data_IF_139729374643
#
_entry.id   IF_139729374643
#
_cell.length_a   1.000
_cell.length_b   1.000
_cell.length_c   1.000
_cell.angle_alpha   90.00
_cell.angle_beta   90.00
_cell.angle_gamma   90.00
#
_symmetry.space_group_name_H-M   'P 1'
#
loop_
_entity.id
_entity.type
_entity.pdbx_description
1 polymer ?
#
# COMPACT_ATOMS: atom_id res chain seq x y z
N UNK A 1 -25.87 7.90 17.31
CA UNK A 1 -24.59 7.63 17.55
C UNK A 1 -24.25 6.99 16.42
N UNK A 2 -22.95 7.70 15.54
CA UNK A 2 -22.83 7.41 14.18
C UNK A 2 -21.01 7.10 14.06
N UNK A 3 -20.89 5.66 14.10
CA UNK A 3 -19.32 5.59 13.75
C UNK A 3 -19.51 5.28 12.31
N UNK A 4 -18.72 6.74 11.48
CA UNK A 4 -18.19 6.77 10.64
C UNK A 4 -17.45 5.58 9.84
N UNK A 5 -17.75 4.22 10.05
CA UNK A 5 -17.18 3.30 9.78
C UNK A 5 -16.82 3.55 7.81
N UNK A 6 -15.49 4.77 7.48
CA UNK A 6 -14.91 4.53 6.79
C UNK A 6 -13.78 3.38 6.65
N UNK A 7 -13.51 2.76 5.07
CA UNK A 7 -12.48 2.05 5.03
C UNK A 7 -11.07 2.50 5.43
N UNK A 8 -10.41 1.47 5.83
CA UNK A 8 -9.06 1.98 6.16
C UNK A 8 -8.34 2.37 4.62
N UNK A 9 -7.09 3.41 4.73
CA UNK A 9 -6.84 4.00 3.70
C UNK A 9 -5.98 2.40 3.21
N UNK A 10 -5.63 2.13 3.85
CA UNK A 10 -4.82 0.73 3.30
C UNK A 10 -5.32 -0.47 3.74
N UNK A 11 -5.34 -1.35 2.77
CA UNK A 11 -5.98 -2.73 2.77
C UNK A 11 -5.50 -4.17 2.24
N UNK A 12 -5.80 -5.09 3.16
CA UNK A 12 -4.89 -6.50 2.48
C UNK A 12 -6.14 -6.94 1.40
N UNK A 13 -5.49 -7.41 0.05
CA UNK A 13 -6.16 -8.00 -0.75
C UNK A 13 -5.29 -8.47 -2.23
N UNK A 14 -6.45 -9.46 -2.32
CA UNK A 14 -5.32 -10.07 -3.74
C UNK A 14 -4.90 -9.45 -4.52
N UNK A 15 -3.73 -9.84 -4.97
CA UNK A 15 -2.58 -9.39 -6.36
C UNK A 15 -3.25 -10.13 -7.47
N UNK A 16 -3.14 -9.51 -8.44
CA UNK A 16 -3.54 -10.47 -9.88
C UNK A 16 -1.94 -10.96 -10.38
N UNK A 17 -1.88 -12.24 -10.71
CA UNK A 17 -0.72 -12.47 -11.05
C UNK A 17 -0.61 -13.04 -12.93
N UNK A 18 0.16 -12.57 -13.87
CA UNK A 18 0.54 -13.10 -14.92
C UNK A 18 1.28 -14.61 -15.10
N UNK A 19 2.37 -15.14 -14.04
CA UNK A 19 2.91 -15.80 -14.02
C UNK A 19 2.92 -16.38 -12.44
N UNK A 20 3.18 -17.80 -12.46
CA UNK A 20 3.53 -18.58 -11.19
C UNK A 20 4.56 -19.85 -11.14
N UNK A 21 5.37 -20.09 -10.55
CA UNK A 21 5.97 -21.48 -10.38
C UNK A 21 6.18 -21.84 -8.72
N UNK A 22 6.16 -22.87 -8.55
CA UNK A 22 6.50 -23.72 -7.62
C UNK A 22 7.76 -24.33 -7.37
N UNK A 23 8.24 -24.33 -6.71
CA UNK A 23 9.90 -25.67 -6.45
C UNK A 23 10.19 -25.81 -5.51
N UNK A 24 10.25 -27.09 -5.31
CA UNK A 24 11.04 -27.58 -3.97
C UNK A 24 12.24 -28.03 -3.82
N UNK A 25 13.03 -27.46 -2.78
CA UNK A 25 14.13 -27.67 -2.39
C UNK A 25 14.44 -28.97 -1.24
N UNK A 26 14.97 -30.56 -1.82
CA UNK A 26 14.50 -31.50 -1.07
C UNK A 26 15.72 -31.31 0.19
N UNK A 27 16.53 -30.55 -0.12
CA UNK A 27 18.04 -30.56 0.76
C UNK A 27 17.41 -29.69 1.87
N UNK A 28 17.00 -28.63 1.33
CA UNK A 28 16.25 -27.18 2.59
C UNK A 28 15.44 -27.51 3.19
N UNK A 29 14.12 -29.03 2.93
CA UNK A 29 12.70 -28.89 3.09
C UNK A 29 12.31 -27.61 2.70
N UNK A 30 12.12 -26.97 1.66
CA UNK A 30 11.57 -25.44 1.63
C UNK A 30 10.66 -25.36 0.29
N UNK A 31 9.63 -25.02 0.46
CA UNK A 31 8.86 -24.74 -0.85
C UNK A 31 9.24 -23.51 -1.53
N UNK A 32 9.80 -23.29 -2.66
CA UNK A 32 9.93 -21.63 -3.07
C UNK A 32 8.71 -21.42 -3.92
N UNK A 33 8.05 -20.57 -3.79
CA UNK A 33 6.63 -20.07 -4.90
C UNK A 33 7.32 -18.56 -5.46
N UNK A 34 7.28 -18.33 -6.37
CA UNK A 34 7.65 -17.62 -7.38
C UNK A 34 6.40 -16.88 -8.45
N UNK A 35 6.20 -15.46 -8.01
CA UNK A 35 5.04 -14.71 -8.81
C UNK A 35 5.50 -13.50 -9.61
N UNK A 36 5.04 -13.53 -10.97
CA UNK A 36 5.63 -12.05 -11.60
C UNK A 36 3.97 -11.30 -12.25
N UNK A 37 3.90 -10.21 -12.17
CA UNK A 37 2.81 -9.86 -13.06
C UNK A 37 3.07 -7.88 -12.80
N UNK A 38 1.45 -7.69 -13.05
CA UNK A 38 1.58 -6.43 -12.74
C UNK A 38 0.35 -5.98 -11.46
N UNK A 39 0.48 -5.10 -10.70
CA UNK A 39 -0.18 -4.47 -9.61
C UNK A 39 -1.07 -2.94 -9.86
N UNK A 40 -1.61 -2.66 -9.05
CA UNK A 40 -2.06 -1.16 -8.95
C UNK A 40 -0.55 -0.87 -8.03
N UNK A 41 -0.57 0.55 -8.65
CA UNK A 41 0.59 1.18 -8.15
C UNK A 41 0.57 1.41 -6.68
N UNK A 42 1.35 1.21 -5.81
CA UNK A 42 1.04 1.35 -4.20
C UNK A 42 0.61 0.29 -3.81
N UNK A 43 0.71 -1.01 -4.59
CA UNK A 43 0.93 -2.22 -3.64
C UNK A 43 1.89 -2.98 -3.03
N UNK A 44 2.02 -3.02 -1.89
CA UNK A 44 3.49 -3.92 -1.32
C UNK A 44 3.48 -4.75 -0.35
N UNK A 45 4.26 -5.45 0.26
CA UNK A 45 4.23 -6.58 0.98
C UNK A 45 3.25 -7.71 0.31
N UNK A 46 4.12 -7.59 -1.39
CA UNK A 46 3.63 -8.67 -2.49
C UNK A 46 3.90 -9.78 -1.65
N UNK A 47 3.00 -10.56 -1.05
CA UNK A 47 3.19 -11.64 -0.82
C UNK A 47 2.23 -13.21 -0.46
N UNK A 48 3.06 -14.46 -0.88
CA UNK A 48 2.36 -15.79 -0.73
C UNK A 48 2.19 -15.70 1.20
N UNK A 49 0.36 -15.82 0.81
CA UNK A 49 -0.24 -16.52 2.40
C UNK A 49 -0.35 -17.87 2.27
N UNK A 50 0.13 -19.04 3.07
CA UNK A 50 -0.36 -19.77 3.43
C UNK A 50 -1.65 -19.82 3.88
N UNK A 51 -2.41 -20.91 3.75
CA UNK A 51 -3.86 -20.60 3.99
C UNK A 51 -4.09 -22.54 4.66
N UNK A 52 -4.74 -22.28 5.53
CA UNK A 52 -5.31 -23.46 5.87
C UNK A 52 -6.07 -24.63 4.86
N UNK A 53 -5.83 -25.83 4.50
CA UNK A 53 -6.42 -26.66 3.83
C UNK A 53 -5.88 -27.93 3.55
N UNK A 54 -6.77 -28.73 3.47
CA UNK A 54 -6.80 -30.29 4.22
C UNK A 54 -6.73 -30.78 2.61
N UNK A 55 -6.91 -30.29 1.47
CA UNK A 55 -6.49 -31.06 0.23
C UNK A 55 -5.17 -30.97 -0.18
N UNK A 56 -4.13 -30.60 0.48
CA UNK A 56 -2.69 -30.06 0.27
C UNK A 56 -2.69 -28.79 0.44
N UNK A 57 -2.00 -28.22 -0.20
CA UNK A 57 -1.35 -26.91 -0.47
C UNK A 57 -1.90 -25.84 -1.25
N UNK A 58 -2.58 -24.97 -0.08
CA UNK A 58 -3.29 -23.57 -0.91
C UNK A 58 -2.66 -22.31 -0.25
N UNK A 59 -2.61 -21.38 -1.14
CA UNK A 59 -1.47 -19.82 -0.81
C UNK A 59 -2.68 -19.24 -1.46
N UNK A 60 -2.93 -17.59 -0.88
CA UNK A 60 -3.28 -16.83 -1.54
C UNK A 60 -2.07 -15.76 -1.92
N UNK A 61 -2.09 -15.59 -3.22
CA UNK A 61 -0.61 -14.09 -3.26
C UNK A 61 -2.12 -12.93 -2.60
N UNK A 62 -0.88 -12.05 -1.82
CA UNK A 62 -1.86 -10.96 -1.32
C UNK A 62 -1.34 -9.72 -1.24
N UNK A 63 -1.16 -8.18 -1.52
CA UNK A 63 -0.79 -7.57 -0.55
C UNK A 63 -1.39 -6.42 -0.21
N UNK A 64 -0.88 -5.53 0.29
CA UNK A 64 -1.32 -4.21 1.04
C UNK A 64 -1.56 -2.84 -0.29
N UNK A 65 -3.09 -2.77 -0.19
CA UNK A 65 -3.02 -1.75 -1.77
C UNK A 65 -3.99 -0.29 -0.71
N UNK A 66 -2.85 0.78 -0.99
CA UNK A 66 -3.06 2.03 -0.61
C UNK A 66 -4.15 2.84 -1.38
N UNK A 67 -4.72 3.53 -0.78
CA UNK A 67 -6.09 5.05 -1.15
C UNK A 67 -5.86 5.23 -2.71
N UNK A 68 -4.13 5.30 -3.66
CA UNK A 68 -4.08 5.14 -4.82
C UNK A 68 -3.84 3.97 -5.42
N UNK A 69 -5.18 3.79 -6.56
CA UNK A 69 -4.96 2.94 -6.94
C UNK A 69 -4.78 3.10 -8.82
N UNK A 70 -4.25 4.60 -8.92
CA UNK A 70 -3.93 4.93 -10.20
C UNK A 70 -2.56 4.45 -10.52
N UNK A 71 -2.42 3.73 -12.21
CA UNK A 71 -1.28 3.02 -12.52
C UNK A 71 -0.55 1.62 -11.86
N UNK A 72 -0.31 0.95 -12.92
CA UNK A 72 0.73 -0.43 -12.75
C UNK A 72 2.09 0.11 -12.46
N UNK A 73 2.72 -1.21 -11.69
CA UNK A 73 3.87 -1.68 -11.21
C UNK A 73 3.99 -2.79 -11.23
N UNK A 74 5.26 -3.24 -12.80
CA UNK A 74 5.46 -4.68 -12.95
C UNK A 74 6.54 -5.31 -11.46
N UNK A 75 5.89 -6.52 -10.66
CA UNK A 75 6.40 -6.76 -9.53
C UNK A 75 6.85 -8.32 -9.92
N UNK A 76 8.35 -8.89 -9.00
CA UNK A 76 8.76 -10.35 -9.10
C UNK A 76 9.05 -10.42 -7.79
N UNK A 77 8.73 -11.89 -7.40
CA UNK A 77 8.59 -11.91 -5.69
C UNK A 77 8.94 -13.47 -5.55
N UNK A 78 9.48 -13.60 -4.79
CA UNK A 78 9.88 -15.29 -4.32
C UNK A 78 9.93 -15.48 -2.54
N UNK A 79 9.03 -16.46 -2.28
CA UNK A 79 8.63 -16.83 -1.33
C UNK A 79 8.95 -18.36 -0.93
N UNK A 80 10.09 -18.75 0.14
CA UNK A 80 10.02 -19.51 1.10
C UNK A 80 9.21 -20.43 1.95
N UNK A 81 8.25 -21.12 2.00
CA UNK A 81 7.77 -22.04 3.42
C UNK A 81 8.43 -23.46 3.35
N UNK A 82 9.01 -23.63 4.99
CA UNK A 82 9.59 -24.60 5.63
C UNK A 82 8.20 -25.35 5.36
N UNK A 83 8.37 -26.48 4.74
CA UNK A 83 6.96 -27.45 4.51
C UNK A 83 8.26 -28.94 4.08
N UNK A 84 8.05 -30.05 4.53
CA UNK A 84 8.70 -31.27 4.49
C UNK A 84 7.48 -32.23 3.13
N UNK A 85 8.20 -31.96 2.24
CA UNK A 85 7.28 -33.15 1.22
C UNK A 85 8.08 -34.05 0.96
N UNK A 86 7.68 -35.25 0.43
CA UNK A 86 6.03 -35.52 0.46
C UNK A 86 5.80 -35.91 1.68
N UNK A 87 4.77 -34.83 2.27
CA UNK A 87 3.88 -35.03 3.51
C UNK A 87 3.26 -36.36 3.30
N UNK A 88 3.04 -36.84 4.49
CA UNK A 88 2.24 -38.02 3.92
C UNK A 88 0.67 -38.01 4.45
N UNK A 89 0.55 -37.09 4.91
CA UNK A 89 -0.86 -36.27 4.75
C UNK A 89 -1.87 -35.75 3.69
N UNK A 90 -0.92 -35.28 2.63
CA UNK A 90 -0.59 -34.26 1.38
C UNK A 90 0.53 -34.48 0.59
N UNK A 91 -0.15 -35.58 -0.40
CA UNK A 91 1.22 -36.08 -1.30
C UNK A 91 0.80 -35.28 -2.53
N UNK A 92 1.46 -33.36 -2.12
CA UNK A 92 1.31 -32.68 -3.41
C UNK A 92 2.42 -32.31 -4.19
N UNK A 93 2.10 -33.16 -5.08
CA UNK A 93 2.86 -32.88 -6.52
C UNK A 93 2.52 -31.52 -6.78
N UNK A 94 1.58 -30.83 -6.63
CA UNK A 94 0.79 -29.38 -7.21
C UNK A 94 0.62 -28.79 -5.90
N UNK A 95 0.63 -27.52 -5.93
CA UNK A 95 -0.02 -26.26 -5.27
C UNK A 95 -1.15 -25.65 -5.79
N UNK A 96 -2.26 -25.29 -4.93
CA UNK A 96 -3.44 -24.32 -5.80
C UNK A 96 -2.87 -22.55 -5.06
N UNK A 97 -3.30 -21.94 -5.79
CA UNK A 97 -3.08 -20.41 -5.63
C UNK A 97 -3.88 -19.85 -6.17
N UNK A 98 -4.36 -18.76 -5.08
CA UNK A 98 -5.55 -17.44 -5.23
C UNK A 98 -4.88 -16.47 -5.76
N UNK A 99 -5.35 -15.69 -6.69
CA UNK A 99 -5.03 -14.23 -7.12
C UNK A 99 -6.41 -13.40 -7.41
N UNK A 100 -6.08 -11.98 -7.72
CA UNK A 100 -7.03 -11.07 -7.71
C UNK A 100 -7.64 -11.62 -8.78
N UNK A 101 -7.09 -12.08 -10.14
CA UNK A 101 -7.58 -12.24 -11.73
C UNK A 101 -7.33 -13.95 -11.85
N UNK A 102 -7.05 -14.63 -11.01
CA UNK A 102 -7.24 -16.33 -11.21
C UNK A 102 -7.65 -16.65 -10.01
N UNK A 103 -8.35 -17.56 -9.53
CA UNK A 103 -8.98 -18.41 -8.39
C UNK A 103 -8.77 -19.62 -8.35
N UNK A 104 -8.10 -20.36 -7.46
CA UNK A 104 -7.75 -22.42 -7.91
C UNK A 104 -6.57 -22.14 -9.04
N UNK A 105 -5.69 -21.41 -9.08
CA UNK A 105 -4.56 -21.56 -9.94
C UNK A 105 -3.72 -22.74 -9.63
N UNK A 106 -3.59 -24.35 -10.32
CA UNK A 106 -3.44 -25.38 -10.01
C UNK A 106 -1.88 -25.27 -10.34
N UNK A 107 -0.86 -25.28 -9.80
CA UNK A 107 0.72 -25.41 -10.05
C UNK A 107 1.39 -26.34 -9.65
N UNK A 108 2.19 -27.11 -10.62
CA UNK A 108 3.40 -28.37 -10.44
C UNK A 108 4.35 -27.83 -9.85
N UNK A 109 4.64 -28.43 -8.41
CA UNK A 109 5.60 -28.25 -7.78
C UNK A 109 7.22 -29.29 -8.59
N UNK A 110 8.31 -28.57 -8.94
CA UNK A 110 9.09 -28.86 -9.16
C UNK A 110 10.07 -29.29 -8.21
N UNK A 111 10.72 -30.75 -8.06
CA UNK A 111 11.87 -30.76 -7.13
C UNK A 111 13.02 -30.90 -8.02
N UNK A 112 13.95 -30.13 -7.14
CA UNK A 112 15.24 -30.13 -7.91
C UNK A 112 16.13 -31.86 -7.53
N UNK A 113 15.70 -32.58 -6.88
CA UNK A 113 15.97 -33.64 -7.46
C UNK A 113 15.08 -34.71 -7.30
N UNK A 114 14.79 -35.79 -8.35
CA UNK A 114 13.52 -36.86 -8.41
C UNK A 114 13.46 -37.69 -7.05
N UNK A 115 12.53 -37.28 -6.43
CA UNK A 115 11.95 -37.65 -5.07
C UNK A 115 11.94 -39.12 -4.96
N UNK A 116 12.31 -39.83 -4.51
CA UNK A 116 12.24 -41.65 -4.39
C UNK A 116 11.16 -41.99 -3.95
N UNK A 117 9.88 -41.33 -4.15
CA UNK A 117 8.49 -41.95 -3.78
C UNK A 117 7.76 -41.27 -4.77
N UNK A 118 8.39 -41.11 -5.87
CA UNK A 118 7.25 -40.17 -7.58
C UNK A 118 6.37 -41.65 -7.67
N UNK A 119 5.06 -41.30 -7.56
CA UNK A 119 4.28 -42.74 -8.49
C UNK A 119 4.61 -42.08 -9.76
N UNK A 120 4.65 -43.29 -10.49
CA UNK A 120 4.92 -43.30 -12.21
C UNK A 120 3.64 -42.65 -12.77
N UNK A 121 3.91 -40.85 -12.87
CA UNK A 121 3.45 -40.56 -13.98
C UNK A 121 2.46 -41.56 -14.58
N UNK A 122 1.01 -42.00 -14.50
CA UNK A 122 0.42 -42.83 -15.27
C UNK A 122 0.13 -41.54 -16.85
N UNK A 123 0.86 -42.17 -17.85
CA UNK A 123 0.71 -42.02 -19.14
C UNK A 123 -0.58 -42.68 -19.21
N UNK A 124 -1.61 -42.21 -18.99
CA UNK A 124 -3.11 -42.15 -19.67
C UNK A 124 -4.24 -42.02 -19.00
N UNK A 125 -4.61 -40.74 -20.19
CA UNK A 125 -6.08 -40.51 -19.66
C UNK A 125 -7.03 -40.67 -18.59
N UNK A 126 -7.04 -40.30 -17.87
CA UNK A 126 -7.59 -39.06 -17.13
C UNK A 126 -7.80 -37.98 -16.21
N UNK A 127 -9.14 -37.44 -17.43
CA UNK A 127 -9.38 -36.00 -16.73
C UNK A 127 -10.29 -36.18 -15.52
N UNK A 128 -9.34 -36.82 -14.60
CA UNK A 128 -9.63 -36.51 -13.75
C UNK A 128 -9.78 -35.25 -12.57
N UNK A 129 -10.66 -34.43 -13.36
CA UNK A 129 -10.85 -32.59 -12.82
C UNK A 129 -11.00 -33.15 -11.05
N UNK A 130 -10.08 -33.47 -10.09
CA UNK A 130 -9.93 -33.21 -9.09
C UNK A 130 -10.17 -31.40 -8.50
N UNK A 131 -11.84 -31.49 -8.82
CA UNK A 131 -12.37 -30.22 -9.16
C UNK A 131 -12.27 -30.10 -7.11
N UNK A 132 -11.57 -30.20 -6.52
CA UNK A 132 -11.44 -29.69 -4.78
C UNK A 132 -11.91 -28.43 -4.97
N UNK A 133 -12.99 -27.71 -5.03
CA UNK A 133 -13.72 -26.91 -4.58
C UNK A 133 -12.98 -26.45 -3.59
N UNK A 134 -12.48 -24.90 -4.35
CA UNK A 134 -10.70 -24.26 -3.70
C UNK A 134 -12.24 -23.77 -2.76
N UNK A 135 -12.08 -23.65 -1.25
CA UNK A 135 -13.15 -23.03 -0.05
C UNK A 135 -12.86 -21.56 -0.30
N UNK A 136 -14.28 -20.77 0.03
CA UNK A 136 -14.81 -19.40 -0.08
C UNK A 136 -14.60 -19.10 1.03
N UNK A 137 -13.65 -18.24 1.52
CA UNK A 137 -12.98 -17.12 2.20
C UNK A 137 -13.89 -16.25 2.87
N UNK A 138 -14.54 -16.41 3.58
CA UNK A 138 -15.57 -15.37 4.32
C UNK A 138 -14.95 -14.52 4.81
N UNK A 139 -14.54 -13.08 4.56
CA UNK A 139 -14.14 -12.24 5.27
C UNK A 139 -15.18 -11.51 6.01
N UNK A 140 -14.61 -11.70 7.65
CA UNK A 140 -15.63 -10.90 8.82
C UNK A 140 -15.02 -9.86 9.06
N UNK A 141 -15.51 -8.75 9.00
CA UNK A 141 -15.40 -7.19 9.10
C UNK A 141 -14.79 -7.08 10.84
N UNK A 142 -13.14 -6.98 11.08
CA UNK A 142 -13.18 -6.53 12.44
C UNK A 142 -13.83 -5.66 13.11
N UNK A 143 -14.66 -5.58 14.20
CA UNK A 143 -15.43 -4.94 14.71
C UNK A 143 -14.60 -3.27 15.12
N UNK A 144 -13.58 -3.07 15.22
CA UNK A 144 -12.72 -2.29 15.62
C UNK A 144 -11.69 -1.46 15.13
N UNK A 145 -11.57 -0.49 15.19
CA UNK A 145 -9.91 -0.02 14.94
C UNK A 145 -9.22 0.15 15.93
N UNK A 146 -7.85 -0.54 16.43
CA UNK A 146 -6.91 -0.37 17.41
C UNK A 146 -5.93 1.16 17.24
N UNK A 147 -6.49 1.62 18.09
CA UNK A 147 -5.15 3.01 18.40
C UNK A 147 -3.98 2.77 19.31
N UNK A 148 -2.95 2.44 18.68
CA UNK A 148 -1.86 2.41 19.47
C UNK A 148 -0.83 3.65 19.55
N UNK A 149 0.00 3.90 20.52
CA UNK A 149 1.13 4.82 20.41
C UNK A 149 2.45 4.29 19.97
N UNK A 150 3.16 4.64 19.71
CA UNK A 150 4.48 4.12 18.97
C UNK A 150 4.89 3.72 20.13
N UNK A 151 5.92 2.51 19.99
CA UNK A 151 6.66 2.28 20.91
C UNK A 151 5.77 1.42 22.37
N UNK A 152 4.39 1.37 22.00
CA UNK A 152 3.84 0.68 23.26
C UNK A 152 3.47 -0.81 22.17
N UNK A 153 3.60 -1.60 23.23
CA UNK A 153 2.83 -2.93 22.54
C UNK A 153 1.17 -3.13 22.79
N UNK A 154 0.76 -3.95 21.55
CA UNK A 154 -0.50 -4.12 21.23
C UNK A 154 -0.92 -5.72 21.34
N UNK A 155 -2.24 -6.17 21.53
CA UNK A 155 -2.60 -8.06 21.14
C UNK A 155 -3.56 -7.70 20.22
N UNK A 156 -3.20 -8.94 19.38
CA UNK A 156 -4.75 -9.25 19.14
C UNK A 156 -5.28 -10.65 19.29
N UNK A 157 -6.47 -10.94 20.04
CA UNK A 157 -6.72 -12.14 20.49
C UNK A 157 -7.67 -12.66 19.39
N UNK A 158 -7.80 -14.32 19.34
CA UNK A 158 -8.38 -14.99 18.23
C UNK A 158 -9.05 -16.23 18.71
N UNK A 159 -10.06 -16.41 18.59
CA UNK A 159 -10.33 -17.74 19.43
C UNK A 159 -10.67 -18.55 18.19
N UNK A 160 -10.32 -20.09 18.43
CA UNK A 160 -9.90 -21.27 17.11
C UNK A 160 -11.16 -21.57 16.64
N UNK A 161 -12.36 -20.82 17.19
CA UNK A 161 -13.49 -21.82 16.62
C UNK A 161 -13.91 -23.06 16.25
N UNK A 162 -12.67 -23.74 16.36
CA UNK A 162 -12.66 -25.26 16.06
C UNK A 162 -13.57 -26.12 17.31
N UNK A 163 -14.26 -26.94 16.43
CA UNK A 163 -15.48 -28.27 16.43
C UNK A 163 -15.07 -29.37 16.36
N UNK A 164 -14.09 -29.52 15.60
CA UNK A 164 -13.62 -30.68 14.90
C UNK A 164 -12.04 -31.07 14.51
N UNK A 165 -11.42 -31.30 13.60
CA UNK A 165 -10.34 -31.74 13.92
C UNK A 165 -9.63 -30.75 12.42
N UNK A 166 -7.93 -30.94 12.41
CA UNK A 166 -7.40 -30.27 11.45
C UNK A 166 -7.13 -28.18 11.87
N UNK A 167 -7.26 -28.24 12.69
CA UNK A 167 -7.71 -26.66 12.72
C UNK A 167 -6.26 -26.00 12.27
N UNK A 168 -6.35 -24.57 11.91
CA UNK A 168 -4.97 -23.69 11.88
C UNK A 168 -5.44 -22.46 12.06
N UNK A 169 -4.48 -21.87 12.80
CA UNK A 169 -4.70 -19.98 12.61
C UNK A 169 -3.34 -19.40 12.57
N UNK A 170 -3.22 -18.62 11.71
CA UNK A 170 -2.31 -17.80 11.05
C UNK A 170 -2.56 -16.53 11.03
N UNK A 171 -1.51 -15.61 11.55
CA UNK A 171 -1.44 -14.18 11.73
C UNK A 171 -0.40 -13.60 10.41
N UNK A 172 -1.25 -12.56 10.01
CA UNK A 172 -0.52 -11.92 8.84
C UNK A 172 -0.73 -10.08 9.47
N UNK A 173 0.64 -9.83 8.83
CA UNK A 173 0.91 -8.08 9.62
C UNK A 173 1.96 -7.44 8.38
N UNK A 174 1.57 -6.25 8.64
CA UNK A 174 2.96 -5.32 8.23
C UNK A 174 4.01 -4.96 9.33
N UNK A 175 4.81 -5.73 8.55
CA UNK A 175 6.24 -5.35 9.47
C UNK A 175 7.22 -4.48 9.50
N UNK A 176 6.57 -3.68 8.40
CA UNK A 176 7.06 -2.17 8.35
C UNK A 176 6.81 -1.37 9.21
N UNK A 177 5.65 -1.78 10.46
CA UNK A 177 5.05 -1.05 11.14
C UNK A 177 5.41 -1.78 12.51
N UNK A 178 5.24 -3.12 12.39
CA UNK A 178 4.93 -3.24 13.88
C UNK A 178 6.34 -4.29 13.78
N UNK A 179 6.56 -5.23 14.71
CA UNK A 179 7.44 -6.91 15.34
C UNK A 179 6.26 -7.43 15.97
N UNK A 180 6.29 -8.65 15.60
CA UNK A 180 5.74 -9.47 16.41
C UNK A 180 6.79 -10.21 17.62
N UNK A 181 6.27 -9.93 18.53
CA UNK A 181 6.95 -10.00 20.29
C UNK A 181 7.08 -11.60 20.82
N UNK A 182 5.46 -11.99 20.93
CA UNK A 182 5.04 -12.58 21.42
C UNK A 182 3.95 -13.18 21.23
N UNK A 183 3.93 -14.43 21.01
CA UNK A 183 2.25 -15.56 20.60
C UNK A 183 2.50 -16.82 21.69
N UNK A 184 1.01 -16.58 22.48
CA UNK A 184 0.75 -17.30 23.70
C UNK A 184 -0.75 -17.50 23.41
N UNK A 185 -1.04 -18.70 24.54
CA UNK A 185 -2.79 -19.14 24.51
C UNK A 185 -3.16 -18.65 25.60
N UNK A 186 -4.46 -17.66 25.42
CA UNK A 186 -4.70 -17.37 26.88
C UNK A 186 -6.02 -17.75 26.83
N UNK A 187 -6.99 -18.24 27.89
CA UNK A 187 -8.23 -18.46 27.65
C UNK A 187 -9.14 -19.30 26.53
N UNK A 188 -8.27 -20.08 25.87
CA UNK A 188 -8.28 -20.97 25.30
C UNK A 188 -8.54 -20.10 23.49
N UNK A 189 -8.04 -18.52 23.57
CA UNK A 189 -7.35 -17.91 22.39
C UNK A 189 -6.22 -17.74 22.07
N UNK A 190 -5.38 -17.68 20.65
CA UNK A 190 -3.96 -17.51 20.53
C UNK A 190 -4.03 -16.22 20.61
N UNK A 191 -3.40 -15.57 21.23
CA UNK A 191 -2.63 -14.34 21.86
C UNK A 191 -1.69 -13.54 20.80
N UNK A 192 -1.67 -13.05 20.11
CA UNK A 192 -0.07 -11.86 19.48
C UNK A 192 0.12 -10.68 20.07
N UNK A 193 0.94 -10.48 20.76
CA UNK A 193 1.66 -9.10 20.83
C UNK A 193 2.29 -8.55 19.88
N UNK A 194 2.27 -7.28 19.69
CA UNK A 194 3.00 -6.35 18.49
C UNK A 194 3.09 -5.53 18.87
N UNK A 195 4.75 -5.15 18.74
CA UNK A 195 4.99 -3.61 19.40
C UNK A 195 5.28 -3.06 17.74
N UNK A 196 4.60 -1.58 17.63
CA UNK A 196 5.31 -1.00 16.83
C UNK A 196 6.23 0.27 16.59
N UNK A 197 6.81 0.42 15.42
CA UNK A 197 8.03 1.13 15.66
C UNK A 197 8.27 2.31 14.26
N UNK A 198 6.73 2.40 13.82
CA UNK A 198 6.54 3.59 12.92
C UNK A 198 4.74 3.91 12.62
N UNK A 199 4.75 5.14 13.13
CA UNK A 199 3.64 5.77 12.87
C UNK A 199 3.16 5.62 11.37
N UNK A 200 1.46 5.62 11.71
CA UNK A 200 0.40 5.22 10.61
C UNK A 200 -0.21 4.28 10.50
N UNK A 201 -1.35 4.39 9.66
CA UNK A 201 -2.37 2.63 9.68
C UNK A 201 -1.88 1.63 8.91
N UNK A 202 -1.94 0.90 9.48
CA UNK A 202 -1.73 -0.79 9.24
C UNK A 202 -3.16 -1.40 9.37
N UNK A 203 -3.00 -2.86 8.84
CA UNK A 203 -3.93 -4.22 9.10
C UNK A 203 -3.36 -4.98 9.52
N UNK A 204 -3.37 -5.70 10.37
CA UNK A 204 -3.67 -7.32 11.04
C UNK A 204 -4.37 -8.19 10.76
N UNK A 205 -4.22 -8.98 9.71
CA UNK A 205 -5.12 -10.30 9.41
C UNK A 205 -5.15 -11.76 9.97
N UNK A 206 -5.78 -11.96 10.73
CA UNK A 206 -6.09 -13.18 11.19
C UNK A 206 -6.92 -14.37 10.27
N UNK A 207 -6.09 -15.42 10.03
CA UNK A 207 -6.73 -16.06 9.09
C UNK A 207 -7.09 -17.47 9.79
N UNK A 208 -8.59 -18.00 10.02
CA UNK A 208 -8.99 -18.93 10.94
C UNK A 208 -9.59 -20.75 9.96
N UNK A 209 -9.52 -21.54 9.90
CA UNK A 209 -9.55 -22.67 9.23
C UNK A 209 -9.60 -23.87 9.71
N UNK A 210 -10.78 -24.71 9.49
CA UNK A 210 -10.55 -25.87 9.86
C UNK A 210 -11.38 -26.96 8.54
N UNK A 211 -10.56 -28.12 8.74
CA UNK A 211 -10.70 -29.26 7.76
C UNK A 211 -12.15 -29.86 8.26
N UNK A 212 -12.94 -30.20 9.32
CA UNK A 212 -14.39 -31.52 9.28
C UNK A 212 -15.10 -30.90 10.71
N UNK A 213 -15.63 -30.13 10.16
CA UNK A 213 -16.28 -29.65 8.81
C UNK A 213 -15.67 -28.49 8.78
N UNK A 214 -15.45 -28.46 7.60
CA UNK A 214 -14.87 -27.49 6.59
C UNK A 214 -15.22 -26.22 7.02
N UNK A 215 -14.42 -24.98 7.37
CA UNK A 215 -14.63 -23.20 7.33
C UNK A 215 -13.69 -23.00 7.29
N UNK A 216 -13.53 -21.47 6.73
CA UNK A 216 -12.55 -20.98 6.36
C UNK A 216 -12.82 -19.04 6.73
N UNK A 217 -12.34 -18.37 7.36
CA UNK A 217 -12.79 -17.20 7.83
C UNK A 217 -11.77 -16.25 8.33
N UNK A 218 -11.46 -15.19 7.77
CA UNK A 218 -10.77 -14.25 7.99
C UNK A 218 -11.04 -12.75 8.60
N UNK A 219 -10.54 -12.44 9.59
CA UNK A 219 -10.90 -11.12 10.69
C UNK A 219 -9.55 -10.53 10.45
N UNK A 220 -10.14 -9.22 9.96
CA UNK A 220 -8.89 -8.15 9.87
C UNK A 220 -9.33 -6.88 11.12
N UNK A 221 -8.04 -6.69 11.52
CA UNK A 221 -8.09 -5.76 12.21
C UNK A 221 -7.41 -4.32 12.27
N UNK A 222 -7.65 -2.93 12.05
CA UNK A 222 -7.35 -1.57 11.56
C UNK A 222 -6.90 -1.54 12.58
N UNK A 223 -5.33 -0.85 12.57
CA UNK A 223 -4.20 -0.79 13.59
C UNK A 223 -3.69 0.94 13.06
N UNK A 224 -4.18 2.10 13.71
CA UNK A 224 -3.72 3.51 14.07
C UNK A 224 -2.61 3.57 14.89
N UNK A 225 -1.05 3.85 14.71
CA UNK A 225 0.15 4.00 15.56
C UNK A 225 -0.01 5.56 15.46
N UNK A 226 0.27 5.57 16.37
CA UNK A 226 0.23 7.58 16.93
C UNK A 226 1.12 7.89 17.78
N UNK A 227 2.13 8.83 17.38
CA UNK A 227 2.95 9.18 18.01
C UNK A 227 2.75 9.71 19.72
N UNK A 228 3.81 9.71 19.98
CA UNK A 228 3.87 9.58 22.01
C UNK A 228 3.32 10.97 22.41
N UNK A 229 3.62 11.69 21.53
CA UNK A 229 3.30 12.97 22.19
C UNK A 229 1.88 13.67 21.77
N UNK A 230 1.01 13.00 21.27
CA UNK A 230 -0.56 13.17 20.77
C UNK A 230 -1.24 12.82 22.18
N UNK A 231 -0.95 12.52 23.29
CA UNK A 231 -2.30 12.17 24.31
C UNK A 231 -2.94 13.91 24.40
N UNK A 232 -2.87 14.96 23.59
CA UNK A 232 -4.04 16.40 23.51
C UNK A 232 -5.56 15.38 22.40
N UNK A 233 -6.26 15.80 22.88
CA UNK A 233 -7.45 15.06 22.57
C UNK A 233 -7.68 16.04 21.00
N UNK A 234 -7.45 15.21 19.72
CA UNK A 234 -7.76 15.36 18.49
C UNK A 234 -8.55 14.28 17.58
N UNK A 235 -9.85 14.42 18.01
CA UNK A 235 -11.32 14.59 17.36
C UNK A 235 -11.11 15.00 16.19
N UNK A 236 -9.97 15.07 15.26
CA UNK A 236 -10.71 15.44 14.09
C UNK A 236 -10.29 14.47 12.81
N UNK A 237 -10.95 13.53 12.49
CA UNK A 237 -10.82 12.55 11.57
C UNK A 237 -11.73 13.76 10.36
N UNK A 238 -10.98 13.85 9.26
CA UNK A 238 -10.82 14.46 8.35
C UNK A 238 -11.85 13.58 7.44
N UNK A 239 -13.55 14.07 7.22
CA UNK A 239 -14.37 13.46 6.81
C UNK A 239 -14.20 13.55 5.39
N UNK A 240 -13.77 12.86 4.30
CA UNK A 240 -13.87 12.92 2.89
C UNK A 240 -15.02 13.11 2.34
N UNK A 241 -15.44 13.98 1.88
CA UNK A 241 -16.93 13.91 0.89
C UNK A 241 -16.00 14.78 -0.30
N UNK A 242 -15.61 13.87 -1.62
CA UNK A 242 -15.15 14.89 -2.68
C UNK A 242 -16.45 14.75 -3.56
N UNK A 243 -17.12 15.94 -3.43
CA UNK A 243 -17.93 16.48 -4.17
C UNK A 243 -17.16 16.93 -5.79
N UNK A 244 -16.87 15.58 -6.49
CA UNK A 244 -16.02 15.84 -7.95
C UNK A 244 -16.96 16.99 -8.99
N UNK A 245 -16.69 18.14 -8.79
CA UNK A 245 -17.06 19.08 -10.07
C UNK A 245 -16.60 18.60 -11.07
N UNK A 246 -16.54 17.42 -11.80
CA UNK A 246 -15.72 17.40 -13.15
C UNK A 246 -16.57 17.76 -14.30
N UNK A 247 -16.62 19.48 -14.37
CA UNK A 247 -16.78 20.42 -15.34
C UNK A 247 -15.55 19.73 -16.42
N UNK A 248 -15.74 18.58 -17.07
CA UNK A 248 -15.44 18.34 -18.36
C UNK A 248 -15.47 17.30 -19.07
N UNK A 249 -16.54 17.99 -20.14
CA UNK A 249 -17.41 16.19 -20.57
C UNK A 249 -16.76 15.69 -21.24
N UNK A 250 -17.55 14.04 -21.34
CA UNK A 250 -17.59 13.57 -22.45
C UNK A 250 -19.07 12.90 -21.96
N UNK A 251 -20.13 13.29 -23.14
CA UNK A 251 -21.63 12.86 -23.09
C UNK A 251 -21.40 11.42 -23.78
N UNK A 252 -21.96 10.25 -23.36
CA UNK A 252 -22.25 8.93 -23.72
C UNK A 252 -23.65 8.15 -22.88
N UNK A 253 -24.70 8.72 -23.50
CA UNK A 253 -25.87 8.10 -22.69
C UNK A 253 -26.26 6.64 -22.94
N UNK A 254 -27.08 6.49 -21.69
CA UNK A 254 -27.02 5.34 -21.53
C UNK A 254 -27.07 5.10 -19.79
N UNK A 255 -28.52 5.23 -19.63
CA UNK A 255 -29.03 4.69 -17.98
C UNK A 255 -28.87 3.65 -17.35
N UNK A 256 -27.68 3.74 -16.61
CA UNK A 256 -27.77 2.31 -15.26
C UNK A 256 -27.39 3.44 -14.10
N UNK A 257 -27.75 2.65 -13.31
CA UNK A 257 -28.06 3.45 -11.82
C UNK A 257 -26.16 3.10 -11.62
N UNK A 258 -25.80 4.75 -11.09
CA UNK A 258 -24.47 4.94 -10.18
C UNK A 258 -24.13 3.89 -9.28
N UNK A 259 -22.85 3.54 -8.92
CA UNK A 259 -22.79 2.17 -8.48
C UNK A 259 -22.20 3.33 -6.78
N UNK A 260 -22.40 2.66 -5.58
CA UNK A 260 -21.53 3.14 -4.39
C UNK A 260 -20.67 3.73 -4.78
N UNK A 261 -19.99 4.65 -4.41
CA UNK A 261 -18.52 5.37 -4.42
C UNK A 261 -18.17 5.29 -3.23
N UNK A 262 -17.70 4.45 -2.92
CA UNK A 262 -16.21 3.48 -1.80
C UNK A 262 -15.67 3.88 -2.15
N UNK A 263 -14.87 5.00 -1.31
CA UNK A 263 -13.09 5.52 -1.30
C UNK A 263 -13.00 5.86 -2.75
N UNK A 264 -13.56 6.47 -3.35
CA UNK A 264 -12.64 6.94 -4.11
C UNK A 264 -11.24 7.22 -4.45
N UNK A 265 -10.08 6.89 -5.12
CA UNK A 265 -8.60 7.22 -4.91
C UNK A 265 -8.03 8.82 -5.06
N UNK A 266 -7.65 8.92 -3.76
CA UNK A 266 -6.91 10.33 -3.86
C UNK A 266 -6.06 10.64 -4.76
N UNK A 267 -5.88 11.77 -5.73
CA UNK A 267 -5.13 12.29 -6.29
C UNK A 267 -3.96 12.40 -5.65
N UNK A 268 -2.91 13.07 -6.37
CA UNK A 268 -1.85 13.86 -5.43
C UNK A 268 -1.98 15.37 -5.13
N UNK A 269 -2.60 15.91 -5.76
CA UNK A 269 -3.57 17.10 -5.58
C UNK A 269 -4.74 16.94 -4.28
N UNK A 270 -5.39 15.73 -4.31
CA UNK A 270 -6.22 15.39 -2.93
C UNK A 270 -5.17 15.69 -1.91
N UNK A 271 -4.32 14.77 -1.63
CA UNK A 271 -3.12 14.44 -0.92
C UNK A 271 -2.74 16.16 -0.33
N UNK A 272 -2.45 17.15 -1.02
CA UNK A 272 -1.74 18.14 -0.74
C UNK A 272 -3.27 19.04 0.11
N UNK A 273 -4.35 18.89 -0.93
CA UNK A 273 -5.58 19.52 -0.21
C UNK A 273 -5.53 19.13 0.78
N UNK A 274 -5.23 17.59 1.48
CA UNK A 274 -5.64 17.20 2.72
C UNK A 274 -4.69 17.97 3.54
N UNK A 275 -3.07 18.00 3.29
CA UNK A 275 -2.02 18.48 4.28
C UNK A 275 -2.25 20.11 4.74
N UNK A 276 -2.36 20.90 3.32
CA UNK A 276 -2.97 22.49 3.65
C UNK A 276 -3.58 22.55 4.37
N UNK A 277 -5.31 21.98 4.45
CA UNK A 277 -6.00 22.13 5.64
C UNK A 277 -5.85 21.93 6.94
N UNK A 278 -5.25 21.08 6.84
CA UNK A 278 -4.57 20.05 8.20
C UNK A 278 -3.51 21.94 8.99
N UNK A 279 -2.96 22.19 8.20
CA UNK A 279 -2.31 23.41 8.54
C UNK A 279 -3.03 24.62 8.80
N UNK A 280 -4.03 25.03 7.55
CA UNK A 280 -5.15 25.54 7.77
C UNK A 280 -5.59 25.98 9.06
N UNK A 281 -5.99 24.87 9.73
CA UNK A 281 -6.80 24.28 10.33
C UNK A 281 -6.57 24.88 11.73
N UNK A 282 -5.20 24.82 12.04
CA UNK A 282 -4.33 25.22 13.15
C UNK A 282 -3.54 27.06 12.85
N UNK A 283 -3.51 26.92 11.64
CA UNK A 283 -2.98 28.54 11.24
C UNK A 283 -3.91 28.63 10.36
N UNK A 284 -4.68 30.06 10.38
CA UNK A 284 -5.86 30.60 9.13
C UNK A 284 -5.30 31.28 8.33
N UNK A 285 -3.85 31.75 8.62
CA UNK A 285 -3.37 32.70 7.54
C UNK A 285 -2.52 32.04 6.77
N UNK A 286 -1.89 30.82 6.91
CA UNK A 286 -1.18 29.98 6.33
C UNK A 286 -1.36 30.58 4.83
N UNK A 287 -0.05 30.42 4.21
CA UNK A 287 0.37 30.44 2.63
C UNK A 287 1.29 29.71 2.34
N UNK A 288 0.88 28.52 1.15
CA UNK A 288 1.70 28.02 1.06
C UNK A 288 2.86 28.11 0.09
N UNK A 289 3.65 27.96 -0.02
CA UNK A 289 5.16 28.13 -0.54
C UNK A 289 6.17 27.10 -1.17
N UNK A 290 6.12 25.57 -0.89
CA UNK A 290 6.49 24.48 -1.48
C UNK A 290 5.77 23.05 -0.96
N UNK A 291 5.51 22.13 -2.13
CA UNK A 291 5.18 20.72 -1.69
C UNK A 291 6.18 20.11 -2.51
N UNK A 292 7.11 19.49 -1.56
CA UNK A 292 7.84 18.36 -2.19
C UNK A 292 6.95 16.58 -2.22
N UNK A 293 7.20 15.94 -3.26
CA UNK A 293 7.02 14.67 -3.28
C UNK A 293 8.23 13.35 -3.39
N UNK A 294 8.30 12.93 -2.75
CA UNK A 294 9.15 12.04 -3.32
C UNK A 294 8.94 10.27 -3.16
N UNK A 295 9.55 9.34 -4.00
CA UNK A 295 9.46 7.92 -3.32
C UNK A 295 9.25 7.48 -1.68
N UNK A 296 8.28 6.58 -1.60
CA UNK A 296 8.42 6.06 0.15
C UNK A 296 9.65 5.19 0.06
N UNK A 297 10.16 4.96 -1.09
CA UNK A 297 11.65 4.00 -1.39
C UNK A 297 12.45 5.46 -1.73
N UNK A 298 14.11 4.61 -1.60
CA UNK A 298 15.16 5.61 -2.10
C UNK A 298 15.12 5.14 -3.65
N UNK A 299 13.83 4.19 -4.47
CA UNK A 299 14.28 4.38 -5.29
C UNK A 299 13.73 5.34 -6.41
N UNK A 300 13.87 5.59 -7.60
CA UNK A 300 13.56 6.52 -7.87
C UNK A 300 12.47 5.81 -8.78
N UNK A 301 11.45 6.70 -9.26
CA UNK A 301 10.13 5.35 -9.72
C UNK A 301 9.61 6.46 -11.20
N UNK A 302 8.88 5.35 -12.14
CA UNK A 302 9.01 5.52 -13.31
C UNK A 302 7.58 6.28 -13.87
N UNK A 303 6.59 6.75 -12.91
CA UNK A 303 5.18 7.69 -12.56
C UNK A 303 5.43 8.49 -11.84
N UNK A 304 4.88 9.37 -11.75
CA UNK A 304 4.41 10.48 -10.81
C UNK A 304 3.73 9.64 -9.25
N UNK A 305 2.80 8.65 -9.96
CA UNK A 305 2.31 8.24 -8.66
C UNK A 305 3.19 7.70 -7.64
N UNK A 306 3.96 7.07 -7.91
CA UNK A 306 4.92 6.36 -6.65
C UNK A 306 5.57 8.06 -5.70
N UNK A 307 5.08 9.08 -6.24
CA UNK A 307 5.75 9.86 -5.04
C UNK A 307 5.05 10.33 -3.90
N UNK A 308 4.53 9.53 -3.31
CA UNK A 308 3.83 9.66 -2.57
C UNK A 308 4.41 10.44 -0.82
N UNK A 309 5.97 10.36 -0.62
CA UNK A 309 6.41 10.95 0.96
C UNK A 309 6.31 12.26 0.45
N UNK A 310 5.10 13.33 1.22
CA UNK A 310 4.84 14.76 0.77
C UNK A 310 5.38 15.68 1.75
N UNK A 311 6.00 16.53 1.56
CA UNK A 311 6.14 17.55 2.65
C UNK A 311 5.56 18.89 2.09
N UNK A 312 4.49 19.50 2.90
CA UNK A 312 3.95 20.71 1.86
C UNK A 312 4.16 21.72 3.42
N UNK A 313 4.85 22.79 2.85
CA UNK A 313 5.57 23.96 3.51
C UNK A 313 4.85 25.26 3.34
N UNK A 314 4.64 25.41 4.43
CA UNK A 314 3.33 27.22 4.47
C UNK A 314 4.14 28.22 5.25
N UNK A 315 3.96 29.69 4.61
CA UNK A 315 4.44 30.41 5.29
C UNK A 315 3.29 31.43 6.41
N UNK A 316 3.86 31.65 7.39
CA UNK A 316 2.73 32.25 8.61
C UNK A 316 3.34 33.55 8.76
N UNK A 317 1.97 34.49 9.56
CA UNK A 317 2.36 35.45 10.31
C UNK A 317 3.28 35.23 10.91
N UNK A 318 4.47 36.79 11.27
CA UNK A 318 5.30 36.74 12.23
C UNK A 318 6.67 36.22 12.09
N UNK A 319 6.95 36.07 10.41
CA UNK A 319 8.31 35.41 10.08
C UNK A 319 8.37 33.80 10.47
N UNK A 320 7.31 32.73 10.62
CA UNK A 320 7.33 31.27 11.09
C UNK A 320 7.12 30.86 9.46
N UNK A 321 7.40 29.58 10.25
CA UNK A 321 7.00 28.16 8.90
C UNK A 321 6.02 27.25 9.31
N UNK A 322 5.34 26.95 8.72
CA UNK A 322 4.72 25.21 9.67
C UNK A 322 5.19 24.26 8.08
N UNK A 323 5.21 23.04 8.37
CA UNK A 323 5.77 22.01 7.96
C UNK A 323 4.79 21.16 8.12
N UNK A 324 4.21 19.71 7.80
CA UNK A 324 3.57 18.98 7.85
C UNK A 324 4.11 18.18 6.84
N UNK A 325 4.65 16.57 7.42
CA UNK A 325 4.88 16.02 6.28
C UNK A 325 4.24 14.62 6.24
N UNK A 326 3.93 13.94 4.98
CA UNK A 326 2.96 12.46 4.66
C UNK A 326 3.86 11.20 6.07
N UNK A 327 3.33 10.89 6.38
CA UNK A 327 3.94 9.21 7.07
C UNK A 327 3.32 8.38 5.96
N UNK A 328 3.34 8.48 5.30
CA UNK A 328 2.86 7.75 3.88
C UNK A 328 1.17 7.49 4.04
N UNK A 329 0.44 6.72 2.64
CA UNK A 329 -0.21 6.75 2.12
C UNK A 329 -1.60 7.43 2.75
N UNK A 330 -1.71 9.01 2.32
CA UNK A 330 -2.66 9.84 2.16
C UNK A 330 -2.96 10.67 3.88
N UNK A 331 -1.65 9.98 4.55
CA UNK A 331 -1.65 10.49 5.83
C UNK A 331 -0.30 11.33 6.19
N UNK A 332 -0.57 12.18 7.25
CA UNK A 332 -0.18 13.45 7.81
C UNK A 332 0.54 13.29 9.09
N UNK A 333 1.92 13.62 9.42
CA UNK A 333 2.19 13.81 11.21
C UNK A 333 1.45 15.12 11.53
N UNK A 334 1.80 15.47 12.75
CA UNK A 334 2.00 16.51 12.99
C UNK A 334 2.08 17.79 12.69
N UNK A 335 1.98 18.94 12.40
CA UNK A 335 1.87 20.09 12.34
C UNK A 335 2.99 20.54 12.82
N UNK A 336 4.25 20.63 12.19
CA UNK A 336 5.75 21.09 12.96
C UNK A 336 5.86 22.55 13.14
N UNK A 337 6.30 23.71 13.71
CA UNK A 337 6.51 25.02 13.38
C UNK A 337 7.59 25.83 13.29
N UNK A 338 8.37 26.41 12.79
CA UNK A 338 9.83 26.48 13.16
C UNK A 338 9.58 28.06 12.90
N UNK A 339 10.47 29.18 14.16
CA UNK A 339 10.41 30.47 13.86
C UNK A 339 11.62 30.82 12.79
N UNK A 340 11.20 30.67 11.69
CA UNK A 340 12.07 30.83 10.52
C UNK A 340 10.99 31.38 9.06
N UNK A 341 10.95 32.35 8.81
CA UNK A 341 10.74 32.30 7.07
C UNK A 341 11.44 31.14 6.75
N UNK A 342 11.03 30.16 5.23
CA UNK A 342 10.97 30.15 4.06
C UNK A 342 11.60 31.12 3.16
N UNK A 343 12.45 31.51 2.78
CA UNK A 343 13.08 32.12 1.89
C UNK A 343 13.39 31.35 0.08
N UNK A 344 13.06 31.90 -0.40
CA UNK A 344 13.36 31.85 -1.90
C UNK A 344 12.15 31.70 -2.44
N UNK A 345 10.82 31.60 -2.10
CA UNK A 345 9.73 31.20 -3.05
C UNK A 345 8.69 32.03 -2.74
N UNK A 346 7.71 32.32 -3.66
CA UNK A 346 6.75 33.30 -3.30
C UNK A 346 5.37 32.58 -2.49
N UNK A 347 4.42 32.92 -2.64
CA UNK A 347 2.85 32.14 -2.18
C UNK A 347 2.41 31.39 -3.75
N UNK A 348 2.43 30.59 -3.41
CA UNK A 348 1.22 29.36 -4.77
C UNK A 348 -0.06 30.05 -4.17
N UNK A 349 -0.68 29.97 -5.36
CA UNK A 349 -2.52 30.42 -5.33
C UNK A 349 -2.41 28.96 -5.44
N UNK A 350 -2.93 28.14 -4.50
CA UNK A 350 -3.28 26.95 -4.34
C UNK A 350 -5.38 27.10 -4.65
N UNK A 351 -5.95 26.14 -5.15
CA UNK A 351 -5.29 25.10 -6.03
C UNK A 351 -4.30 25.66 -7.49
N UNK A 352 -3.63 24.91 -8.09
CA UNK A 352 -3.20 25.37 -9.43
C UNK A 352 -3.66 24.79 -10.44
N UNK A 353 -3.59 25.17 -11.65
CA UNK A 353 -4.23 25.18 -12.77
C UNK A 353 -3.53 23.42 -14.16
N UNK A 354 -2.62 23.51 -13.19
CA UNK A 354 -1.65 22.03 -13.73
C UNK A 354 -2.32 21.01 -12.81
N UNK A 355 -2.19 19.97 -12.96
CA UNK A 355 -1.95 18.48 -12.19
C UNK A 355 -0.55 18.21 -11.97
N UNK A 356 -0.30 17.27 -11.33
CA UNK A 356 1.09 16.76 -11.44
C UNK A 356 1.10 15.68 -12.44
N UNK A 357 0.01 15.18 -12.65
CA UNK A 357 -0.24 14.05 -13.85
C UNK A 357 -0.04 14.65 -15.30
N UNK A 358 -0.10 15.86 -15.59
CA UNK A 358 -0.74 16.59 -16.78
C UNK A 358 0.78 17.13 -16.85
N UNK A 359 1.61 17.33 -15.74
CA UNK A 359 3.27 18.27 -15.74
C UNK A 359 3.85 16.81 -16.31
N UNK A 360 3.89 15.88 -15.51
CA UNK A 360 4.75 14.52 -16.17
C UNK A 360 4.17 13.91 -17.26
N UNK A 361 3.11 14.82 -17.74
CA UNK A 361 2.81 13.47 -19.32
C UNK A 361 3.19 14.35 -20.34
N UNK A 362 3.55 16.20 -20.06
CA UNK A 362 4.07 16.84 -20.53
C UNK A 362 5.39 16.85 -20.61
N UNK A 363 6.04 16.47 -19.40
CA UNK A 363 7.57 16.07 -19.23
C UNK A 363 7.54 15.02 -20.05
N UNK A 364 7.46 13.70 -20.23
CA UNK A 364 7.00 12.52 -21.17
C UNK A 364 7.25 12.75 -22.14
N UNK A 365 6.34 13.91 -22.68
CA UNK A 365 6.23 14.37 -24.54
C UNK A 365 7.33 14.84 -24.98
N UNK A 366 8.35 15.96 -23.95
CA UNK A 366 9.28 16.68 -24.21
C UNK A 366 10.56 15.43 -24.22
N UNK A 367 10.22 14.02 -23.86
CA UNK A 367 11.20 13.41 -24.22
C UNK A 367 12.34 12.51 -23.02
N UNK A 368 11.89 13.32 -21.95
CA UNK A 368 12.31 12.87 -20.71
C UNK A 368 11.83 11.85 -20.21
N UNK A 369 12.47 10.45 -20.40
CA UNK A 369 11.74 9.38 -19.98
C UNK A 369 12.08 8.28 -18.94
N UNK A 370 13.33 9.34 -18.41
CA UNK A 370 14.52 8.64 -16.98
C UNK A 370 13.51 8.67 -15.32
N UNK A 371 13.49 7.86 -14.99
CA UNK A 371 12.89 7.43 -13.41
C UNK A 371 12.80 8.79 -12.67
N UNK A 372 11.85 9.15 -11.97
CA UNK A 372 11.95 10.33 -11.84
C UNK A 372 11.79 10.23 -10.10
N UNK A 373 13.15 10.77 -9.33
CA UNK A 373 13.62 10.97 -7.99
C UNK A 373 12.99 11.40 -6.68
N UNK A 374 12.39 12.72 -7.31
CA UNK A 374 11.70 13.92 -6.64
C UNK A 374 10.79 14.70 -7.69
N UNK A 375 9.85 15.40 -7.10
CA UNK A 375 9.37 16.45 -8.08
C UNK A 375 9.07 17.24 -6.32
N UNK A 376 9.12 19.09 -6.84
CA UNK A 376 8.74 20.05 -6.46
C UNK A 376 8.09 20.83 -6.85
N UNK A 377 7.08 21.22 -6.53
CA UNK A 377 5.61 22.52 -6.43
C UNK A 377 6.06 23.58 -6.12
N UNK A 378 7.03 24.24 -6.46
CA UNK A 378 7.19 25.73 -6.06
C UNK A 378 7.26 27.08 -6.94
N UNK A 379 6.94 28.25 -6.78
CA UNK A 379 7.24 29.50 -7.09
C UNK A 379 8.65 30.37 -6.53
N UNK A 380 9.36 29.62 -7.64
CA UNK A 380 11.11 30.37 -6.87
C UNK A 380 10.77 31.90 -7.00
N UNK A 381 11.62 32.63 -6.22
CA UNK A 381 11.71 33.96 -6.76
C UNK A 381 13.04 34.57 -7.40
N UNK A 382 12.84 33.97 -8.60
CA UNK A 382 13.99 34.34 -9.57
C UNK A 382 13.54 35.48 -10.60
N UNK A 383 14.67 36.08 -11.26
CA UNK A 383 14.07 37.12 -12.14
C UNK A 383 13.81 36.41 -13.69
N UNK A 384 12.34 36.57 -13.92
CA UNK A 384 11.49 35.76 -15.35
C UNK A 384 11.11 34.40 -14.80
N UNK A 385 10.76 34.18 -13.45
CA UNK A 385 10.39 33.11 -12.91
C UNK A 385 8.92 34.00 -12.68
N UNK A 386 7.98 34.10 -13.00
CA UNK A 386 6.91 34.39 -12.60
C UNK A 386 5.60 33.96 -12.19
N UNK A 387 5.52 32.72 -11.89
CA UNK A 387 4.53 31.59 -11.92
C UNK A 387 5.35 30.09 -11.18
N UNK A 388 4.42 29.29 -10.68
CA UNK A 388 4.78 28.07 -9.71
C UNK A 388 5.41 27.19 -10.58
N UNK A 389 6.19 26.02 -10.50
CA UNK A 389 6.29 25.12 -11.28
C UNK A 389 6.67 23.60 -11.06
N UNK A 390 6.28 23.04 -11.23
CA UNK A 390 6.33 21.15 -11.02
C UNK A 390 8.10 21.12 -11.45
N UNK A 391 9.03 21.39 -10.65
CA UNK A 391 10.11 21.04 -10.84
C UNK A 391 11.26 19.51 -10.52
N UNK A 392 10.69 18.50 -11.79
CA UNK A 392 11.35 17.09 -11.69
C UNK A 392 12.62 17.04 -11.32
N UNK A 393 13.30 15.82 -10.43
CA UNK A 393 14.85 15.18 -10.19
C UNK A 393 14.50 14.48 -11.30
N UNK A 394 15.53 14.43 -12.41
CA UNK A 394 15.75 13.35 -13.00
C UNK A 394 17.39 13.01 -13.40
N UNK A 395 17.62 11.99 -12.46
CA UNK A 395 19.25 11.71 -12.49
C UNK A 395 19.75 12.92 -11.62
N UNK A 396 20.89 13.47 -12.33
CA UNK A 396 21.54 14.41 -12.31
C UNK A 396 20.99 16.33 -12.85
N UNK A 397 19.80 15.96 -13.21
CA UNK A 397 19.20 17.40 -14.04
C UNK A 397 17.84 17.68 -13.35
N UNK A 398 17.77 18.85 -12.99
CA UNK A 398 16.17 19.39 -12.58
C UNK A 398 15.58 20.14 -14.14
N UNK A 399 14.36 19.28 -13.90
CA UNK A 399 13.43 19.76 -15.54
C UNK A 399 12.55 20.00 -14.69
N UNK A 400 11.90 21.27 -15.01
CA UNK A 400 10.41 21.90 -14.68
C UNK A 400 9.48 22.10 -15.92
N UNK A 401 7.93 21.66 -14.97
CA UNK A 401 7.41 22.23 -15.95
C UNK A 401 5.97 23.42 -15.39
N UNK A 402 6.03 24.54 -16.17
CA UNK A 402 5.59 25.95 -15.74
C UNK A 402 3.60 25.65 -15.44
N UNK A 403 3.62 26.00 -14.66
CA UNK A 403 2.26 25.56 -13.93
C UNK A 403 1.37 26.31 -15.24
N UNK A 404 1.54 27.77 -15.41
CA UNK A 404 0.02 28.37 -16.22
C UNK A 404 0.66 28.23 -17.49
N UNK A 405 1.72 27.98 -18.03
CA UNK A 405 2.27 28.11 -19.68
C UNK A 405 2.57 27.13 -19.98
N UNK A 406 2.63 25.61 -19.28
CA UNK A 406 2.23 24.77 -19.77
C UNK A 406 4.04 24.12 -20.12
N UNK A 407 5.24 24.92 -20.51
CA UNK A 407 6.40 24.62 -20.94
C UNK A 407 7.52 24.18 -19.89
N UNK A 408 8.92 23.20 -20.16
CA UNK A 408 9.84 22.82 -19.73
C UNK A 408 10.64 23.78 -20.29
N UNK A 409 11.60 24.11 -18.50
CA UNK A 409 12.37 24.88 -18.12
C UNK A 409 13.52 23.77 -17.40
N UNK A 410 15.04 24.12 -18.34
CA UNK A 410 15.96 23.10 -17.81
C UNK A 410 16.37 24.26 -16.48
N UNK A 411 16.27 23.96 -15.02
CA UNK A 411 17.03 24.44 -14.40
C UNK A 411 18.44 24.22 -13.69
N UNK A 412 18.95 23.58 -14.40
CA UNK A 412 20.43 22.86 -14.32
C UNK A 412 20.54 21.53 -14.02
N UNK A 413 22.23 21.32 -13.58
CA UNK A 413 22.52 20.05 -13.25
C UNK A 413 22.63 20.40 -11.45
N UNK A 414 21.99 19.65 -10.62
CA UNK A 414 21.55 19.23 -9.44
C UNK A 414 23.39 19.10 -9.29
N UNK A 415 23.90 20.05 -8.08
CA UNK A 415 24.64 20.37 -7.31
C UNK A 415 24.60 19.60 -5.77
N UNK A 416 22.99 19.49 -5.94
CA UNK A 416 22.19 19.43 -4.51
C UNK A 416 22.13 17.90 -4.27
N UNK A 417 23.18 16.84 -3.35
CA UNK A 417 22.82 15.60 -2.85
C UNK A 417 21.54 16.01 -1.93
N UNK A 418 20.43 15.40 -2.19
CA UNK A 418 19.52 15.64 -1.63
C UNK A 418 19.52 14.95 -0.66
N UNK A 419 19.00 16.13 0.53
CA UNK A 419 19.13 15.83 1.89
C UNK A 419 18.74 15.06 2.32
N UNK A 420 19.52 14.08 2.66
CA UNK A 420 19.46 12.85 3.71
C UNK A 420 18.51 12.91 4.59
N UNK A 421 17.37 12.32 4.84
CA UNK A 421 16.62 12.03 6.05
C UNK A 421 17.05 11.83 6.66
#
# INVERSE_FOLDING_TARGET
MSSSNLPPLVHRQLVPADSISAHYDNEADILLLQASGNHVDFTRDIKFHRMPFAGGLLFELQGLVGPIIQGETPYDITDGFNIELPSVNDPSNTVVINTANKKGWVVPIQYSKPSPTQPKSSTNGSNGSANSEVPEFKTVAGDHTIVVPLDKPYTIKQGDQFKGKGGAINLAFDDQYSNLTDASIEDGKIEWTLVPFQTGQTEVAVFVGQEDPSFFYRVNYNVEIVSPKESVTSKAKATVSVAGDTSNGYSTNGSQQAPKTDGLPLSWDGFVNIGYNLIKKQYSDAALYEIDATPLTRKPVSNEWGLVNNRIVCGLSGNKTAIIQSTGWGEFGSVQVIDSPWLGDAAINWPVSLEIHDAFSILRKGGYKQPIEAVTLRQPVYPGDDQPFYIFSIGNEFIAVGVNDKKIQNFGVSEHKIQKA
#
